data_IF_687703067339
#
_entry.id   IF_687703067339
#
_cell.length_a   1.000
_cell.length_b   1.000
_cell.length_c   1.000
_cell.angle_alpha   90.00
_cell.angle_beta   90.00
_cell.angle_gamma   90.00
#
_symmetry.space_group_name_H-M   'P 1'
#
loop_
_entity.id
_entity.type
_entity.pdbx_description
1 polymer ?
#
# COMPACT_ATOMS: atom_id res chain seq x y z
N UNK A 1 -0.75 40.15 19.56
CA UNK A 1 -1.32 39.25 19.59
C UNK A 1 -1.28 37.93 18.06
N UNK A 2 -0.90 38.65 16.87
CA UNK A 2 -0.67 37.82 15.86
C UNK A 2 0.35 36.62 15.88
N UNK A 3 1.49 37.26 16.68
CA UNK A 3 2.74 36.23 16.18
C UNK A 3 2.44 35.11 17.20
N UNK A 4 1.74 34.89 18.29
CA UNK A 4 1.50 33.42 18.73
C UNK A 4 0.28 32.78 18.05
N UNK A 5 -0.45 33.17 17.18
CA UNK A 5 -0.66 32.27 16.19
C UNK A 5 -0.69 31.84 14.85
N UNK A 6 1.12 32.62 14.70
CA UNK A 6 1.40 32.36 13.86
C UNK A 6 2.52 31.54 14.01
N UNK A 7 2.93 31.11 15.22
CA UNK A 7 3.78 30.12 15.87
C UNK A 7 2.71 28.82 16.04
N UNK A 8 1.63 29.28 16.62
CA UNK A 8 0.63 28.04 16.52
C UNK A 8 0.38 27.17 15.41
N UNK A 9 0.01 27.69 14.22
CA UNK A 9 -0.31 27.19 12.90
C UNK A 9 1.19 27.12 12.44
N UNK A 10 2.10 27.24 12.85
CA UNK A 10 3.25 26.50 12.18
C UNK A 10 3.69 25.11 12.72
N UNK A 11 3.75 25.36 14.17
CA UNK A 11 3.52 24.44 14.85
C UNK A 11 2.58 23.05 14.56
N UNK A 12 1.17 23.09 14.63
CA UNK A 12 0.52 22.37 13.95
C UNK A 12 0.50 21.96 12.53
N UNK A 13 1.52 22.68 11.31
CA UNK A 13 1.45 22.28 10.21
C UNK A 13 2.78 21.06 10.26
N UNK A 14 3.41 21.71 11.10
CA UNK A 14 4.82 20.78 11.79
C UNK A 14 4.27 19.23 12.38
N UNK A 15 3.30 19.44 12.98
CA UNK A 15 2.94 17.89 13.56
C UNK A 15 2.01 17.23 12.39
N UNK A 16 1.10 17.69 12.10
CA UNK A 16 0.41 17.06 10.89
C UNK A 16 1.70 16.08 9.89
N UNK A 17 2.07 17.35 9.18
CA UNK A 17 3.61 16.61 8.23
C UNK A 17 4.29 15.38 8.89
N UNK A 18 4.60 15.31 10.17
CA UNK A 18 5.12 14.63 10.99
C UNK A 18 4.50 13.07 11.40
N UNK A 19 3.18 13.25 11.15
CA UNK A 19 2.35 12.21 11.57
C UNK A 19 1.90 11.86 9.76
N UNK A 20 2.10 12.23 9.10
CA UNK A 20 1.63 11.97 7.54
C UNK A 20 3.14 10.80 7.11
N UNK A 21 4.35 11.74 7.34
CA UNK A 21 5.33 10.86 7.27
C UNK A 21 5.76 9.68 8.17
N UNK A 22 4.92 9.77 9.26
CA UNK A 22 5.27 8.45 9.75
C UNK A 22 4.34 7.50 9.26
N UNK A 23 2.62 8.12 8.79
CA UNK A 23 2.01 6.77 8.56
C UNK A 23 2.65 6.42 7.06
N UNK A 24 2.99 7.33 6.07
CA UNK A 24 4.03 6.55 4.84
C UNK A 24 5.03 5.59 5.24
N UNK A 25 5.71 5.97 5.91
CA UNK A 25 6.67 4.73 6.44
C UNK A 25 5.97 3.36 6.97
N UNK A 26 5.03 3.79 8.32
CA UNK A 26 4.41 2.67 8.59
C UNK A 26 4.01 1.69 7.31
N UNK A 27 3.53 2.68 6.61
CA UNK A 27 2.84 1.50 5.19
C UNK A 27 3.93 0.58 4.66
N UNK A 28 5.19 1.21 4.10
CA UNK A 28 6.05 0.35 3.44
C UNK A 28 6.98 -0.42 4.71
N UNK A 29 6.76 -0.56 5.61
CA UNK A 29 7.47 -0.99 7.16
C UNK A 29 6.50 -2.20 6.97
N UNK A 30 5.51 -2.22 7.47
CA UNK A 30 4.17 -2.86 7.64
C UNK A 30 4.46 -4.56 7.58
N UNK A 31 5.13 -4.86 6.45
CA UNK A 31 5.34 -6.03 6.53
C UNK A 31 6.41 -6.99 7.44
N UNK A 32 7.05 -6.10 7.90
CA UNK A 32 8.00 -6.52 8.96
C UNK A 32 7.69 -6.12 10.46
N UNK A 33 6.05 -5.86 10.26
CA UNK A 33 5.79 -5.27 11.20
C UNK A 33 5.23 -6.57 12.47
N UNK A 34 5.00 -6.53 14.00
CA UNK A 34 4.87 -7.80 14.87
C UNK A 34 3.47 -8.76 14.13
N UNK A 35 2.45 -8.05 13.52
CA UNK A 35 1.37 -8.05 13.74
C UNK A 35 0.62 -8.55 11.71
N UNK A 36 1.78 -8.23 11.46
CA UNK A 36 1.69 -8.75 9.79
C UNK A 36 0.94 -10.10 9.52
N UNK A 37 0.31 -10.48 9.01
CA UNK A 37 -0.64 -11.88 8.62
C UNK A 37 0.00 -12.60 7.90
N UNK A 38 0.81 -12.20 7.41
CA UNK A 38 1.46 -12.68 6.14
C UNK A 38 2.55 -13.58 6.10
N UNK A 39 3.90 -13.89 5.58
CA UNK A 39 5.03 -14.25 5.12
C UNK A 39 5.69 -13.35 4.64
N UNK A 40 6.27 -12.40 5.02
CA UNK A 40 7.08 -11.34 4.04
C UNK A 40 7.73 -11.48 2.47
N UNK A 41 8.06 -13.05 2.38
CA UNK A 41 8.52 -13.36 1.35
C UNK A 41 7.60 -13.32 0.14
N UNK A 42 6.02 -13.93 0.93
CA UNK A 42 5.19 -13.60 -0.45
C UNK A 42 4.61 -12.39 -0.82
N UNK A 43 4.98 -11.50 -0.08
CA UNK A 43 4.46 -10.38 -0.33
C UNK A 43 5.32 -9.41 -1.28
N UNK A 44 4.94 -8.84 -2.26
CA UNK A 44 5.01 -7.76 -3.47
C UNK A 44 4.83 -5.97 -3.14
N UNK A 45 5.76 -5.45 -3.05
CA UNK A 45 5.34 -3.80 -2.79
C UNK A 45 4.71 -3.27 -4.32
N UNK A 46 3.44 -2.29 -4.32
CA UNK A 46 3.25 -1.82 -5.66
C UNK A 46 3.20 -0.98 -5.42
N UNK A 47 2.88 -0.32 -4.17
CA UNK A 47 2.68 1.29 -4.07
C UNK A 47 1.25 1.61 -4.27
N UNK A 48 0.92 3.24 -5.24
CA UNK A 48 0.11 3.63 -5.33
C UNK A 48 -0.92 3.02 -6.71
N UNK A 49 -2.03 2.50 -6.44
CA UNK A 49 -3.13 2.98 -5.47
C UNK A 49 -3.27 1.82 -4.53
N UNK A 50 -2.46 0.76 -4.68
CA UNK A 50 -2.77 -0.49 -3.62
C UNK A 50 -1.59 -0.90 -2.89
N UNK A 51 -1.05 -0.61 -1.68
CA UNK A 51 0.37 -0.52 -1.47
C UNK A 51 0.67 -2.49 -1.84
N UNK A 52 0.38 -3.28 -1.95
CA UNK A 52 0.99 -4.94 -1.94
C UNK A 52 -0.28 -5.33 -2.31
N UNK A 53 0.67 -6.55 -3.25
CA UNK A 53 0.16 -7.84 -3.59
C UNK A 53 0.27 -9.25 -3.10
N UNK A 54 0.08 -9.43 -2.27
CA UNK A 54 0.08 -11.08 -1.31
C UNK A 54 -0.12 -12.20 -2.60
N UNK A 55 0.82 -13.07 -2.59
CA UNK A 55 1.16 -14.51 -3.00
C UNK A 55 0.89 -15.60 -1.59
N UNK A 56 0.22 -15.44 -1.09
CA UNK A 56 -0.14 -16.46 -0.33
C UNK A 56 0.39 -17.94 -0.19
N UNK A 57 1.24 -18.46 0.54
CA UNK A 57 2.23 -19.42 0.15
C UNK A 57 3.05 -19.43 -0.87
N UNK A 58 3.81 -18.81 -1.63
CA UNK A 58 4.29 -18.87 -2.51
C UNK A 58 5.97 -19.03 -2.38
N UNK A 59 5.99 -18.78 -1.11
CA UNK A 59 7.58 -19.65 -0.64
C UNK A 59 7.20 -21.04 -0.06
N UNK A 60 6.42 -21.44 -0.05
CA UNK A 60 5.97 -22.82 -0.19
C UNK A 60 5.44 -23.86 -1.44
N UNK A 61 5.70 -23.37 -2.24
CA UNK A 61 5.35 -23.61 -3.56
C UNK A 61 3.86 -23.94 -3.44
N UNK A 62 3.20 -23.13 -3.06
CA UNK A 62 1.76 -23.93 -3.18
C UNK A 62 1.08 -22.16 -2.69
N UNK A 63 0.19 -21.85 -3.93
CA UNK A 63 -0.62 -20.51 -3.79
C UNK A 63 -1.96 -20.97 -3.18
N UNK A 64 -2.60 -20.03 -1.68
CA UNK A 64 -3.53 -20.67 -1.00
C UNK A 64 -5.10 -19.08 -1.70
N UNK A 65 -3.80 -18.54 -1.92
CA UNK A 65 -4.41 -16.97 -2.43
C UNK A 65 -3.83 -15.59 -3.08
N UNK A 66 -4.31 -15.35 -3.53
CA UNK A 66 -3.41 -13.60 -4.27
C UNK A 66 -4.74 -12.62 -3.31
N UNK A 67 -3.74 -11.36 -2.61
CA UNK A 67 -4.47 -10.56 -1.99
C UNK A 67 -3.71 -9.32 -2.35
N UNK A 68 -5.04 -8.36 -3.06
CA UNK A 68 -4.85 -7.00 -2.92
C UNK A 68 -5.21 -6.05 -1.45
N UNK A 69 -3.96 -5.81 -1.26
CA UNK A 69 -3.59 -5.70 0.45
C UNK A 69 -2.98 -3.76 0.68
N UNK A 70 -3.66 -3.26 0.77
CA UNK A 70 -4.01 -1.85 1.31
C UNK A 70 -3.56 -1.66 2.62
N UNK A 71 -2.65 -1.16 3.39
CA UNK A 71 -2.31 -0.84 4.50
C UNK A 71 -2.84 0.36 5.19
N UNK A 72 -3.87 0.51 5.79
CA UNK A 72 -3.99 1.66 6.81
C UNK A 72 -3.03 1.92 8.02
N UNK A 73 -3.14 3.52 8.30
CA UNK A 73 -1.94 3.58 9.72
C UNK A 73 -3.15 4.43 10.58
N UNK A 74 -3.36 4.05 11.91
CA UNK A 74 -4.58 5.01 12.49
C UNK A 74 -5.81 5.34 12.36
N UNK A 75 -6.51 6.17 12.42
CA UNK A 75 -7.84 6.59 11.91
C UNK A 75 -7.65 6.81 10.36
N UNK A 76 -6.75 6.11 9.24
CA UNK A 76 -6.87 6.85 7.70
C UNK A 76 -8.07 5.65 7.50
N UNK A 77 -8.59 6.27 6.36
CA UNK A 77 -9.88 5.06 5.42
C UNK A 77 -9.48 4.71 3.80
N UNK A 78 -10.04 4.41 3.26
CA UNK A 78 -10.26 4.37 1.15
C UNK A 78 -10.56 5.36 0.88
N UNK A 79 -9.74 5.58 0.16
CA UNK A 79 -9.74 6.97 -0.66
C UNK A 79 -10.56 6.53 -1.88
N UNK A 80 -11.19 7.62 -2.31
CA UNK A 80 -12.06 7.03 -3.70
C UNK A 80 -11.74 6.07 -4.85
N UNK A 81 -10.26 6.34 -5.19
CA UNK A 81 -9.30 5.24 -5.97
C UNK A 81 -9.22 4.18 -5.42
N UNK A 82 -8.66 3.58 -4.18
CA UNK A 82 -8.97 2.86 -3.39
C UNK A 82 -9.88 1.99 -3.18
N UNK A 83 -11.40 2.64 -3.14
CA UNK A 83 -12.76 1.98 -2.69
C UNK A 83 -13.27 1.27 -4.22
N UNK A 84 -12.84 2.06 -5.17
CA UNK A 84 -13.29 1.75 -6.51
C UNK A 84 -12.30 0.40 -7.17
N UNK A 85 -11.20 0.06 -6.78
CA UNK A 85 -10.23 -0.89 -6.75
C UNK A 85 -10.80 -2.36 -6.16
N UNK A 86 -10.98 -1.43 -4.42
CA UNK A 86 -11.95 -2.99 -3.84
C UNK A 86 -12.92 -3.64 -4.38
N UNK A 87 -13.87 -2.92 -4.73
CA UNK A 87 -15.24 -3.11 -5.45
C UNK A 87 -14.85 -4.28 -6.59
N UNK A 88 -13.78 -3.64 -7.44
CA UNK A 88 -13.58 -4.31 -8.81
C UNK A 88 -13.18 -5.84 -8.57
N UNK A 89 -12.19 -6.00 -7.15
CA UNK A 89 -11.75 -7.55 -6.52
C UNK A 89 -12.93 -8.04 -6.43
N UNK A 90 -13.90 -7.51 -5.02
CA UNK A 90 -15.09 -7.86 -4.45
C UNK A 90 -16.18 -8.78 -5.60
N UNK A 91 -16.17 -7.78 -6.80
CA UNK A 91 -17.18 -7.78 -8.05
C UNK A 91 -16.53 -9.21 -8.92
N UNK A 92 -15.15 -9.42 -8.67
CA UNK A 92 -14.80 -10.76 -9.41
C UNK A 92 -14.19 -10.14 -11.04
N UNK A 93 -13.64 -8.83 -10.88
CA UNK A 93 -13.19 -7.88 -12.28
C UNK A 93 -11.90 -8.29 -12.07
N UNK A 94 -11.32 -9.14 -11.69
CA UNK A 94 -9.58 -9.49 -11.90
C UNK A 94 -9.55 -10.60 -12.84
N UNK A 95 -8.39 -10.34 -13.79
CA UNK A 95 -8.12 -10.86 -15.44
C UNK A 95 -6.66 -11.39 -15.01
N UNK A 96 -6.79 -12.78 -15.08
CA UNK A 96 -4.96 -13.42 -15.86
C UNK A 96 -4.69 -12.73 -17.26
N UNK A 97 -3.64 -12.21 -17.66
CA UNK A 97 -3.17 -12.25 -19.30
C UNK A 97 -1.90 -11.76 -19.29
N UNK A 98 -1.57 -12.81 -20.53
CA UNK A 98 -0.10 -13.38 -20.45
C UNK A 98 -0.02 -12.09 -21.68
N UNK A 99 1.26 -11.25 -22.08
CA UNK A 99 1.72 -10.09 -23.34
C UNK A 99 3.10 -10.90 -23.17
N UNK A 100 3.14 -11.32 -24.69
CA UNK A 100 4.26 -11.46 -24.80
C UNK A 100 5.09 -10.48 -25.57
N UNK A 101 6.37 -9.60 -25.51
CA UNK A 101 7.04 -9.06 -26.09
C UNK A 101 8.37 -9.25 -26.44
N UNK A 102 8.04 -9.22 -27.81
CA UNK A 102 9.45 -9.39 -28.71
C UNK A 102 10.47 -8.87 -28.02
N UNK A 103 11.54 -9.46 -27.85
CA UNK A 103 13.19 -8.70 -27.39
C UNK A 103 13.42 -8.91 -28.89
N UNK A 104 13.48 -7.13 -29.43
CA UNK A 104 14.38 -6.74 -30.39
C UNK A 104 15.81 -6.65 -29.74
N UNK A 105 16.68 -7.59 -31.43
CA UNK A 105 18.04 -7.19 -30.88
C UNK A 105 18.18 -5.57 -30.81
N UNK A 106 18.55 -4.86 -29.86
CA UNK A 106 19.04 -3.18 -29.68
C UNK A 106 20.60 -3.82 -30.17
N UNK A 107 20.83 -4.19 -31.64
CA UNK A 107 21.94 -3.59 -32.54
C UNK A 107 22.33 -1.87 -31.41
#
# INVERSE_FOLDING_TARGET
MEDRNEVSIRQDAIFRSQAVIRGKITEHLAPYMPLFPYNPKDVRFVGSPIDFIVFDGADDDYINEIVFLEVKSGNSSLNPRQRKIKEAVLNGRVVWRELRIPVGNID
#
